data_IF_996965241769
#
_entry.id   IF_996965241769
#
_cell.length_a   1.000
_cell.length_b   1.000
_cell.length_c   1.000
_cell.angle_alpha   90.00
_cell.angle_beta   90.00
_cell.angle_gamma   90.00
#
_symmetry.space_group_name_H-M   'P 1'
#
loop_
_entity.id
_entity.type
_entity.pdbx_description
1 polymer ?
#
# COMPACT_ATOMS: atom_id res chain seq x y z
N UNK A 1 5.31 12.58 19.81
CA UNK A 1 6.49 12.64 20.36
C UNK A 1 7.15 11.75 19.76
N UNK A 2 8.52 11.39 19.20
CA UNK A 2 9.34 10.02 18.64
C UNK A 2 9.34 9.55 19.85
N UNK A 3 8.91 7.76 19.72
CA UNK A 3 8.37 6.71 20.54
C UNK A 3 9.09 5.50 19.98
N UNK A 4 10.04 4.98 20.46
CA UNK A 4 10.10 3.15 20.20
C UNK A 4 9.47 2.27 20.32
N UNK A 5 9.29 1.60 19.52
CA UNK A 5 8.12 0.23 19.52
C UNK A 5 7.64 -0.26 21.08
N UNK A 6 9.26 -0.35 21.99
CA UNK A 6 8.75 -1.44 23.45
C UNK A 6 7.88 0.10 24.03
N UNK A 7 9.01 1.43 24.11
CA UNK A 7 8.18 2.43 25.10
C UNK A 7 6.56 2.87 24.45
N UNK A 8 6.45 2.38 22.98
CA UNK A 8 5.06 2.86 22.55
C UNK A 8 4.03 2.21 23.38
N UNK A 9 4.12 0.79 23.08
CA UNK A 9 3.52 -0.16 24.01
C UNK A 9 2.94 -0.27 25.22
N UNK A 10 3.83 0.14 25.92
CA UNK A 10 4.07 0.17 27.75
C UNK A 10 3.10 1.73 27.49
N UNK A 11 3.12 2.42 27.09
CA UNK A 11 2.47 4.19 26.96
C UNK A 11 1.07 3.50 26.53
N UNK A 12 0.91 2.92 25.29
CA UNK A 12 -0.56 2.57 25.09
C UNK A 12 -1.03 1.52 26.11
N UNK A 13 -0.47 0.82 26.74
CA UNK A 13 -1.48 -0.37 27.75
C UNK A 13 -1.72 0.63 29.25
N UNK A 14 -0.62 1.74 29.30
CA UNK A 14 -1.21 2.99 30.66
C UNK A 14 -1.89 3.93 30.03
N UNK A 15 -2.32 4.31 29.08
CA UNK A 15 -3.05 5.55 28.65
C UNK A 15 -1.80 6.96 28.49
N UNK A 16 -0.76 6.55 28.07
CA UNK A 16 -0.24 7.95 28.19
C UNK A 16 0.04 8.06 27.25
N UNK A 17 -0.29 7.50 25.94
CA UNK A 17 -0.49 7.93 24.32
C UNK A 17 -1.57 7.35 24.35
N UNK A 18 -2.29 8.58 23.24
CA UNK A 18 -3.92 7.27 22.38
C UNK A 18 -3.86 6.88 21.59
N UNK A 19 -2.16 6.97 20.86
CA UNK A 19 -2.17 6.03 19.53
C UNK A 19 -0.90 6.46 19.30
N UNK A 20 -0.64 5.26 18.49
CA UNK A 20 1.11 5.41 18.24
C UNK A 20 1.17 5.02 16.62
N UNK A 21 1.47 6.24 15.97
CA UNK A 21 1.57 6.55 14.22
C UNK A 21 2.90 5.67 13.32
N UNK A 22 2.82 5.59 12.93
CA UNK A 22 3.37 5.10 11.32
C UNK A 22 4.28 3.74 11.74
N UNK A 23 4.25 3.22 12.87
CA UNK A 23 4.86 1.83 13.54
C UNK A 23 3.92 0.71 14.21
N UNK A 24 4.63 -0.25 14.41
CA UNK A 24 4.07 -1.24 14.99
C UNK A 24 4.79 -1.11 16.43
N UNK A 25 3.76 -1.57 17.56
CA UNK A 25 4.41 -1.40 19.02
C UNK A 25 4.86 -2.79 19.36
N UNK A 26 6.15 -3.13 19.85
CA UNK A 26 6.24 -4.29 20.55
C UNK A 26 5.81 -4.66 22.09
N UNK A 27 4.35 -5.32 22.07
CA UNK A 27 3.80 -5.50 23.28
C UNK A 27 4.36 -7.31 23.81
N UNK A 28 4.73 -6.95 25.43
CA UNK A 28 4.92 -8.06 26.04
C UNK A 28 3.99 -8.58 26.32
N UNK A 29 3.67 -10.19 25.69
CA UNK A 29 2.72 -10.88 25.57
C UNK A 29 1.40 -10.15 25.06
N UNK A 30 0.03 -10.63 25.17
CA UNK A 30 -0.88 -10.21 24.54
C UNK A 30 -1.47 -8.98 24.55
N UNK A 31 -1.36 -8.38 23.90
CA UNK A 31 -2.61 -7.36 22.85
C UNK A 31 -3.36 -6.60 24.46
N UNK A 32 -3.48 -5.45 25.08
CA UNK A 32 -4.55 -5.46 26.19
C UNK A 32 -5.95 -4.99 25.58
N UNK A 33 -6.98 -5.74 26.26
CA UNK A 33 -8.01 -5.61 25.67
C UNK A 33 -8.53 -3.59 25.24
N UNK A 34 -8.28 -3.30 25.92
CA UNK A 34 -8.27 -2.13 25.80
C UNK A 34 -7.86 -1.28 24.70
N UNK A 35 -6.16 -1.81 24.20
CA UNK A 35 -5.84 -1.53 22.85
C UNK A 35 -6.43 -2.43 21.74
N UNK A 36 -6.58 -0.97 20.75
CA UNK A 36 -7.39 -1.77 19.55
C UNK A 36 -5.97 -1.34 17.99
N UNK A 37 -6.41 -1.53 16.74
CA UNK A 37 -5.49 -0.99 15.79
C UNK A 37 -6.61 -0.82 14.62
N UNK A 38 -6.15 -0.21 13.77
CA UNK A 38 -6.89 0.18 12.34
C UNK A 38 -5.90 0.27 11.21
N UNK A 39 -5.95 -0.83 10.18
CA UNK A 39 -5.07 -1.44 9.67
C UNK A 39 -5.10 -0.44 7.96
N UNK A 40 -4.07 -0.50 7.49
CA UNK A 40 -3.80 0.13 6.29
C UNK A 40 -2.85 -0.18 5.56
N UNK A 41 -2.89 -0.44 4.16
CA UNK A 41 -2.36 -0.54 2.83
C UNK A 41 -0.70 -0.01 3.14
N UNK A 42 0.51 -0.74 3.13
CA UNK A 42 1.25 -0.15 3.11
C UNK A 42 2.71 -0.78 2.34
N UNK A 43 2.59 -1.75 1.75
CA UNK A 43 3.05 -2.21 0.49
C UNK A 43 3.03 -3.06 -0.19
N UNK A 44 3.17 -3.06 -1.16
CA UNK A 44 3.17 -4.38 -2.78
C UNK A 44 4.54 -5.51 -2.04
N UNK A 45 4.24 -6.81 -2.12
CA UNK A 45 5.21 -7.88 -2.90
C UNK A 45 5.17 -7.97 -4.06
N UNK A 46 6.33 -7.71 -4.63
CA UNK A 46 6.17 -8.10 -6.23
C UNK A 46 7.51 -8.90 -6.78
N UNK A 47 7.28 -9.56 -7.54
CA UNK A 47 8.30 -9.97 -8.68
C UNK A 47 9.01 -9.53 -9.50
N UNK A 48 10.09 -9.09 -9.97
CA UNK A 48 10.33 -8.46 -11.13
C UNK A 48 11.42 -9.55 -11.96
N UNK A 49 11.14 -10.04 -13.27
CA UNK A 49 11.54 -10.94 -13.93
C UNK A 49 13.03 -10.38 -14.96
N UNK A 50 14.37 -10.96 -14.86
CA UNK A 50 15.34 -10.46 -15.20
C UNK A 50 14.70 -10.54 -17.09
N UNK A 51 14.95 -9.33 -17.92
CA UNK A 51 15.00 -9.65 -19.54
C UNK A 51 16.27 -10.30 -20.27
N UNK A 52 17.11 -9.59 -19.67
CA UNK A 52 18.48 -10.45 -19.87
C UNK A 52 18.83 -12.24 -19.38
N UNK A 53 18.12 -12.72 -18.56
CA UNK A 53 18.17 -14.00 -17.84
C UNK A 53 17.62 -15.26 -18.91
N UNK A 54 18.18 -15.87 -19.49
CA UNK A 54 17.61 -17.02 -20.62
C UNK A 54 16.85 -17.92 -19.68
N UNK A 55 16.49 -18.22 -18.49
CA UNK A 55 15.63 -18.96 -17.85
C UNK A 55 13.72 -18.43 -18.01
N UNK A 56 14.09 -16.81 -18.00
CA UNK A 56 12.75 -16.43 -18.01
C UNK A 56 12.67 -15.17 -19.02
N UNK A 57 13.58 -15.76 -20.85
CA UNK A 57 13.35 -15.10 -21.73
C UNK A 57 11.76 -15.68 -22.23
N UNK A 58 11.47 -14.80 -22.63
CA UNK A 58 9.62 -14.81 -23.02
C UNK A 58 8.59 -15.31 -22.48
N UNK A 59 7.77 -14.57 -22.62
CA UNK A 59 6.34 -14.80 -21.55
C UNK A 59 6.06 -16.07 -21.17
N UNK A 60 6.27 -16.70 -21.97
CA UNK A 60 5.84 -18.73 -21.06
C UNK A 60 6.65 -18.94 -20.46
N UNK A 61 7.91 -18.78 -20.57
CA UNK A 61 8.97 -18.96 -19.57
C UNK A 61 8.62 -18.36 -18.25
N UNK A 62 8.39 -16.68 -18.02
CA UNK A 62 7.69 -15.76 -16.97
C UNK A 62 6.59 -16.44 -16.64
N UNK A 63 5.94 -17.46 -17.51
CA UNK A 63 4.48 -17.83 -16.45
C UNK A 63 4.86 -18.45 -15.81
N UNK A 64 6.06 -19.94 -16.01
CA UNK A 64 6.50 -20.93 -16.03
C UNK A 64 6.94 -20.21 -14.64
N UNK A 65 8.12 -19.75 -14.52
CA UNK A 65 8.68 -19.18 -13.50
C UNK A 65 7.72 -18.43 -12.34
N UNK A 66 6.95 -17.78 -12.62
CA UNK A 66 6.00 -16.76 -11.82
C UNK A 66 5.25 -17.95 -11.30
N UNK A 67 4.71 -19.10 -11.80
CA UNK A 67 3.79 -20.11 -10.90
C UNK A 67 5.21 -20.33 -9.99
N UNK A 68 6.20 -21.32 -10.26
CA UNK A 68 7.47 -21.56 -9.58
C UNK A 68 7.23 -20.65 -8.44
N UNK A 69 7.44 -19.80 -8.67
CA UNK A 69 7.75 -18.82 -7.45
C UNK A 69 7.02 -18.51 -6.61
N UNK A 70 5.23 -18.06 -6.95
CA UNK A 70 4.25 -17.85 -6.45
C UNK A 70 4.01 -18.78 -5.49
N UNK A 71 3.92 -20.44 -5.91
CA UNK A 71 3.68 -21.52 -4.63
C UNK A 71 4.69 -21.89 -4.20
N UNK A 72 5.89 -21.05 -4.31
CA UNK A 72 7.29 -21.39 -2.89
C UNK A 72 6.51 -20.00 -1.88
N UNK A 73 6.38 -19.07 -2.32
CA UNK A 73 6.21 -18.09 -1.57
C UNK A 73 4.35 -18.15 -0.92
N UNK A 74 3.49 -18.23 -1.11
CA UNK A 74 1.88 -18.42 -1.33
C UNK A 74 1.92 -19.26 0.52
N UNK A 75 3.05 -20.41 0.54
CA UNK A 75 3.51 -20.88 1.53
C UNK A 75 3.41 -20.14 2.84
N UNK A 76 3.88 -18.77 2.66
CA UNK A 76 4.79 -18.25 3.65
C UNK A 76 3.78 -17.65 4.70
N UNK A 77 3.35 -17.94 5.99
CA UNK A 77 2.44 -17.17 6.86
C UNK A 77 3.01 -16.10 7.46
N UNK A 78 1.87 -15.22 7.48
CA UNK A 78 2.30 -14.44 8.85
C UNK A 78 2.79 -13.26 8.33
N UNK A 79 3.74 -13.43 6.59
CA UNK A 79 4.67 -11.95 6.49
C UNK A 79 4.04 -11.25 5.68
N UNK A 80 3.13 -11.56 4.50
CA UNK A 80 1.70 -10.67 3.77
C UNK A 80 0.75 -11.52 3.46
N UNK A 81 -0.24 -10.59 3.27
CA UNK A 81 -1.50 -11.23 2.62
C UNK A 81 -1.50 -11.99 1.20
N UNK A 82 -1.41 -12.96 0.85
CA UNK A 82 -1.45 -13.80 -0.66
C UNK A 82 -2.63 -12.61 -1.32
N UNK A 83 -2.39 -12.00 -2.52
CA UNK A 83 -2.98 -11.74 -3.27
C UNK A 83 -2.57 -11.41 -4.64
N UNK A 84 -1.86 -12.13 -5.35
CA UNK A 84 -1.50 -12.00 -6.82
C UNK A 84 -2.57 -11.12 -7.97
N UNK A 85 -3.13 -9.43 -7.32
CA UNK A 85 -3.63 -9.08 -8.28
C UNK A 85 -3.14 -7.69 -7.68
N UNK A 86 -3.21 -7.14 -8.38
CA UNK A 86 -2.83 -5.16 -8.09
C UNK A 86 -3.44 -4.42 -7.68
N UNK A 87 -4.74 -4.74 -7.55
CA UNK A 87 -5.90 -3.71 -6.97
C UNK A 87 -6.21 -4.85 -5.93
N UNK A 88 -6.08 -4.18 -4.59
CA UNK A 88 -6.52 -4.88 -3.24
C UNK A 88 -7.80 -4.48 -2.84
N UNK A 89 -7.96 -5.33 -1.34
CA UNK A 89 -9.35 -4.62 -0.94
C UNK A 89 -9.35 -3.39 -0.60
N UNK A 90 -7.89 -2.51 -0.38
CA UNK A 90 -7.65 -1.30 0.25
C UNK A 90 -8.31 -0.35 -0.76
N UNK A 91 -8.40 -0.60 -1.90
CA UNK A 91 -9.17 0.37 -2.97
C UNK A 91 -10.58 0.17 -3.06
N UNK A 92 -10.91 1.15 -3.46
CA UNK A 92 -12.48 1.57 -3.47
C UNK A 92 -12.97 0.81 -5.43
N UNK A 93 -11.94 0.88 -6.07
CA UNK A 93 -12.19 0.17 -7.07
C UNK A 93 -12.13 -1.32 -7.10
N UNK A 94 -11.46 -1.98 -6.04
CA UNK A 94 -11.43 -3.51 -5.86
C UNK A 94 -12.59 -4.47 -6.18
N UNK A 95 -14.23 -3.58 -5.64
CA UNK A 95 -15.05 -4.39 -6.51
C UNK A 95 -15.37 -4.64 -7.36
N UNK A 96 -15.19 -3.47 -8.53
CA UNK A 96 -14.71 -3.59 -10.23
C UNK A 96 -13.70 -4.58 -10.64
N UNK A 97 -13.10 -5.11 -9.66
CA UNK A 97 -11.79 -5.92 -9.96
C UNK A 97 -11.92 -7.43 -9.58
N UNK A 98 -12.99 -7.73 -8.89
CA UNK A 98 -12.98 -8.57 -7.69
C UNK A 98 -13.10 -10.53 -8.54
N UNK A 99 -14.00 -10.18 -9.11
CA UNK A 99 -13.90 -11.37 -10.26
C UNK A 99 -12.28 -11.83 -11.19
N UNK A 100 -11.59 -10.34 -11.55
CA UNK A 100 -10.09 -10.83 -12.06
C UNK A 100 -8.93 -11.19 -10.69
N UNK A 101 -8.91 -10.87 -9.74
CA UNK A 101 -8.57 -11.02 -8.64
C UNK A 101 -8.37 -12.42 -8.21
N UNK A 102 -10.00 -12.69 -8.33
CA UNK A 102 -10.17 -14.28 -7.92
C UNK A 102 -10.02 -15.29 -8.96
N UNK A 103 -9.43 -14.79 -10.16
CA UNK A 103 -9.47 -15.55 -11.39
C UNK A 103 -7.89 -15.61 -11.36
N UNK A 104 -6.87 -14.93 -11.11
CA UNK A 104 -5.36 -14.49 -10.85
C UNK A 104 -5.04 -15.59 -9.42
N UNK A 105 -5.67 -15.36 -8.07
CA UNK A 105 -5.73 -16.45 -7.16
C UNK A 105 -5.88 -17.93 -7.77
N UNK A 106 -7.11 -17.96 -8.38
CA UNK A 106 -7.43 -19.35 -8.52
C UNK A 106 -5.91 -19.88 -9.83
N UNK A 107 -5.68 -19.10 -10.34
CA UNK A 107 -4.33 -19.14 -11.30
C UNK A 107 -3.09 -20.46 -10.80
N UNK A 108 -2.81 -19.32 -9.71
CA UNK A 108 -1.91 -19.66 -9.00
C UNK A 108 -2.03 -21.44 -8.00
N UNK A 109 -3.16 -21.24 -7.65
CA UNK A 109 -3.50 -22.16 -6.25
C UNK A 109 -3.69 -23.43 -7.18
N UNK A 110 -4.63 -23.36 -8.32
CA UNK A 110 -4.87 -24.49 -8.89
C UNK A 110 -4.29 -24.62 -10.38
N UNK A 111 -3.58 -24.70 -10.82
CA UNK A 111 -2.42 -24.41 -11.31
C UNK A 111 -3.19 -25.80 -12.73
N UNK A 112 -3.47 -25.60 -13.67
CA UNK A 112 -3.68 -26.79 -14.51
C UNK A 112 -3.21 -27.77 -15.39
N UNK A 113 -3.49 -29.28 -15.18
CA UNK A 113 -2.64 -30.12 -15.52
C UNK A 113 -2.15 -30.37 -16.71
N UNK A 114 -0.90 -29.57 -16.84
CA UNK A 114 -0.02 -29.39 -17.69
C UNK A 114 1.56 -28.83 -17.62
N UNK A 115 1.33 -28.42 -15.96
CA UNK A 115 2.34 -27.88 -15.89
C UNK A 115 3.68 -28.69 -15.20
N UNK A 116 3.40 -30.22 -15.43
CA UNK A 116 5.04 -31.14 -15.04
C UNK A 116 6.11 -30.83 -15.50
N UNK A 117 6.85 -29.70 -16.05
CA UNK A 117 7.80 -29.04 -16.26
C UNK A 117 8.44 -28.05 -15.40
N UNK A 118 6.95 -27.59 -14.35
CA UNK A 118 7.53 -26.66 -13.29
C UNK A 118 8.68 -26.94 -12.11
N UNK A 119 8.53 -28.26 -11.79
CA UNK A 119 9.43 -29.27 -10.86
C UNK A 119 10.56 -28.79 -11.15
N UNK A 120 11.34 -28.80 -12.20
CA UNK A 120 12.94 -28.64 -12.59
C UNK A 120 13.54 -27.38 -12.88
N UNK A 121 12.28 -26.55 -12.93
CA UNK A 121 13.09 -24.72 -12.67
C UNK A 121 13.41 -24.31 -11.36
N UNK A 122 14.99 -24.29 -11.70
CA UNK A 122 15.40 -23.59 -10.47
C UNK A 122 15.83 -22.61 -10.83
N UNK A 123 15.31 -21.26 -10.37
CA UNK A 123 15.21 -19.84 -10.52
C UNK A 123 16.08 -19.56 -9.34
N UNK A 124 16.95 -18.48 -9.62
CA UNK A 124 17.96 -17.68 -8.80
C UNK A 124 16.84 -15.95 -8.78
N UNK A 125 16.79 -16.39 -6.88
CA UNK A 125 16.32 -15.31 -6.64
C UNK A 125 16.74 -14.35 -5.70
N UNK A 126 16.57 -12.89 -5.91
CA UNK A 126 17.47 -12.54 -4.95
C UNK A 126 16.24 -11.57 -4.41
N UNK A 127 16.20 -10.73 -3.05
CA UNK A 127 15.52 -10.14 -2.02
C UNK A 127 16.08 -8.65 -1.92
N UNK A 128 14.67 -7.93 -2.17
CA UNK A 128 14.79 -5.97 -1.63
C UNK A 128 14.22 -5.92 -0.82
N UNK A 129 14.32 -5.11 0.54
CA UNK A 129 13.62 -4.56 1.15
C UNK A 129 13.19 -5.16 2.49
N UNK A 130 12.38 -4.81 3.50
CA UNK A 130 12.38 -5.18 4.72
C UNK A 130 12.08 -6.35 4.71
N UNK A 131 10.98 -6.97 3.94
CA UNK A 131 11.29 -8.70 3.91
C UNK A 131 11.95 -9.48 3.67
N UNK A 132 12.86 -8.84 3.09
CA UNK A 132 14.10 -9.81 2.73
C UNK A 132 14.57 -11.08 3.18
N UNK A 133 14.54 -10.86 5.15
CA UNK A 133 15.02 -12.30 5.69
C UNK A 133 13.84 -13.23 6.11
N UNK A 134 12.71 -12.54 5.87
CA UNK A 134 11.40 -13.54 5.54
C UNK A 134 11.09 -14.38 4.28
N UNK A 135 11.59 -13.57 3.25
CA UNK A 135 11.47 -14.38 1.90
C UNK A 135 12.83 -15.44 1.41
N UNK A 136 14.14 -14.82 2.09
CA UNK A 136 15.54 -15.31 2.53
C UNK A 136 15.10 -17.07 2.86
N UNK A 137 14.13 -17.20 4.14
CA UNK A 137 13.95 -18.06 4.99
C UNK A 137 13.18 -19.12 4.05
N UNK A 138 12.21 -18.80 2.93
CA UNK A 138 11.38 -19.50 2.35
C UNK A 138 11.92 -19.99 0.54
N UNK A 139 12.92 -19.13 0.07
CA UNK A 139 13.60 -19.71 -0.91
C UNK A 139 14.51 -20.02 -0.89
N UNK A 140 15.53 -20.17 0.07
CA UNK A 140 16.84 -20.64 0.14
C UNK A 140 17.91 -20.10 0.16
N UNK A 141 19.02 -20.15 -0.83
CA UNK A 141 19.90 -19.72 -1.19
C UNK A 141 19.80 -18.96 -2.51
N UNK A 142 20.03 -17.08 -1.88
CA UNK A 142 19.69 -16.14 -2.48
C UNK A 142 21.14 -15.78 -3.63
N UNK A 143 20.67 -15.61 -4.72
CA UNK A 143 21.92 -15.34 -5.62
C UNK A 143 21.85 -13.64 -6.36
N UNK A 144 22.79 -13.08 -5.41
CA UNK A 144 23.02 -11.51 -5.95
C UNK A 144 23.87 -11.55 -7.92
N UNK A 145 24.27 -12.00 -8.09
CA UNK A 145 25.35 -11.66 -9.10
C UNK A 145 24.34 -12.46 -10.57
N UNK A 146 23.86 -13.40 -10.45
CA UNK A 146 23.35 -14.02 -12.01
C UNK A 146 21.63 -14.50 -11.44
N UNK A 147 20.97 -13.31 -11.37
CA UNK A 147 19.93 -13.26 -10.85
C UNK A 147 18.39 -13.52 -12.18
N UNK A 148 17.76 -14.54 -11.72
CA UNK A 148 16.77 -14.87 -12.57
C UNK A 148 15.23 -13.41 -12.31
N UNK A 149 15.41 -13.60 -11.28
CA UNK A 149 13.93 -12.58 -10.62
C UNK A 149 14.61 -12.03 -9.32
N UNK A 150 13.77 -10.51 -9.29
CA UNK A 150 13.66 -9.96 -7.98
C UNK A 150 12.91 -10.17 -7.19
N UNK A 151 12.40 -10.19 -6.05
CA UNK A 151 11.57 -10.30 -4.98
C UNK A 151 11.56 -8.94 -4.43
N UNK A 152 10.98 -8.04 -4.10
CA UNK A 152 10.66 -6.50 -3.62
C UNK A 152 9.38 -6.11 -2.76
N UNK A 153 9.66 -5.65 -1.63
CA UNK A 153 9.14 -5.11 -1.04
C UNK A 153 8.55 -3.68 -1.70
N UNK A 154 8.00 -2.80 -2.45
CA UNK A 154 7.22 -1.66 -2.76
C UNK A 154 6.43 -0.87 -1.71
N UNK A 155 7.06 0.00 -0.77
CA UNK A 155 6.00 0.96 -0.24
C UNK A 155 5.17 1.93 -1.00
N UNK A 156 3.70 2.25 -0.21
CA UNK A 156 3.20 2.97 -1.31
C UNK A 156 3.58 3.82 -0.98
N UNK A 157 3.91 4.83 -0.24
CA UNK A 157 4.16 6.27 0.33
C UNK A 157 5.44 6.54 -0.84
N UNK A 158 6.06 5.77 -1.11
CA UNK A 158 7.61 5.66 -2.10
C UNK A 158 6.60 5.78 -3.31
N UNK A 159 6.04 4.54 -3.81
CA UNK A 159 5.27 4.72 -4.96
C UNK A 159 4.59 5.90 -5.53
N UNK A 160 4.06 6.57 -5.20
CA UNK A 160 2.97 7.68 -5.40
C UNK A 160 3.86 8.97 -4.89
N UNK A 161 5.07 8.67 -3.99
CA UNK A 161 5.64 10.47 -3.81
C UNK A 161 5.73 11.00 -4.81
N UNK A 162 6.26 10.75 -5.83
CA UNK A 162 6.66 11.18 -6.91
C UNK A 162 5.75 12.05 -7.94
N UNK A 163 4.34 11.67 -7.35
CA UNK A 163 3.34 12.22 -8.09
C UNK A 163 2.60 12.58 -6.58
N UNK A 164 2.80 13.13 -6.09
CA UNK A 164 2.13 13.74 -5.22
C UNK A 164 3.12 15.14 -5.06
N UNK A 165 2.63 16.57 -5.02
CA UNK A 165 3.00 17.87 -4.86
C UNK A 165 2.83 18.50 -3.27
N UNK A 166 3.31 18.90 -2.66
CA UNK A 166 3.77 19.37 -1.61
C UNK A 166 3.50 20.98 -1.67
N UNK A 167 2.66 21.75 -1.92
CA UNK A 167 2.05 22.56 -2.24
C UNK A 167 0.73 23.45 -0.86
N UNK A 168 1.25 23.70 0.20
CA UNK A 168 -0.20 24.39 0.96
C UNK A 168 -1.37 22.96 1.12
N UNK A 169 -0.79 21.76 1.60
CA UNK A 169 -1.39 20.88 2.13
C UNK A 169 -1.82 20.12 0.97
N UNK A 170 -0.62 19.32 0.54
CA UNK A 170 -0.79 17.76 -0.13
C UNK A 170 -1.81 17.96 -2.21
N UNK A 171 -1.28 18.38 -2.70
CA UNK A 171 -2.09 18.26 -4.25
C UNK A 171 -1.51 16.83 -4.28
N UNK A 172 -2.73 15.90 -4.65
CA UNK A 172 -2.28 14.75 -5.54
C UNK A 172 -2.87 15.04 -6.48
N UNK A 173 -3.10 13.83 -7.55
CA UNK A 173 -3.84 13.55 -8.32
C UNK A 173 -5.02 12.97 -7.85
N UNK A 174 -6.34 13.03 -7.89
CA UNK A 174 -7.44 12.75 -6.69
C UNK A 174 -7.80 11.22 -6.99
N UNK A 175 -7.15 10.53 -8.23
CA UNK A 175 -6.99 9.15 -7.95
C UNK A 175 -5.62 8.44 -7.97
N UNK A 176 -5.04 8.82 -6.77
CA UNK A 176 -3.91 8.35 -5.97
C UNK A 176 -3.99 7.50 -5.23
N UNK A 177 -5.24 6.90 -4.83
CA UNK A 177 -5.68 5.96 -3.80
C UNK A 177 -6.36 4.80 -4.82
N UNK A 178 -6.71 4.72 -6.33
CA UNK A 178 -7.30 4.07 -7.07
C UNK A 178 -6.00 2.88 -7.30
N UNK A 179 -6.74 1.22 -7.37
CA UNK A 179 -5.85 0.70 -7.74
C UNK A 179 -5.45 0.51 -8.83
N UNK A 180 -6.25 1.05 -9.92
CA UNK A 180 -5.76 0.74 -11.13
C UNK A 180 -4.74 1.55 -11.87
N UNK A 181 -4.16 2.93 -10.47
CA UNK A 181 -3.60 3.87 -10.64
C UNK A 181 -2.09 3.33 -10.20
N UNK A 182 -2.78 2.97 -9.00
CA UNK A 182 -1.30 2.14 -8.44
C UNK A 182 -0.61 1.27 -9.05
N UNK A 183 -1.76 0.01 -9.91
CA UNK A 183 -0.97 -0.87 -10.83
C UNK A 183 -0.54 -0.32 -12.12
N UNK A 184 -0.75 0.73 -12.68
CA UNK A 184 0.09 1.43 -13.54
C UNK A 184 1.27 1.59 -13.18
N UNK A 185 2.12 2.59 -11.76
CA UNK A 185 3.13 3.35 -11.40
C UNK A 185 3.70 1.67 -11.14
N UNK A 186 3.37 0.77 -10.67
CA UNK A 186 3.33 -0.58 -10.75
C UNK A 186 4.20 -1.07 -11.67
N UNK A 187 3.64 -1.48 -12.47
CA UNK A 187 3.88 -2.34 -13.52
C UNK A 187 4.24 -1.69 -14.81
N UNK A 188 4.07 -0.46 -15.07
CA UNK A 188 4.14 -0.28 -16.42
C UNK A 188 5.45 0.57 -16.91
N UNK A 189 6.91 0.65 -16.11
CA UNK A 189 7.44 0.74 -16.55
C UNK A 189 8.18 -0.52 -16.69
N UNK A 190 7.98 -1.73 -16.41
CA UNK A 190 8.37 -2.82 -16.53
C UNK A 190 8.26 -3.91 -17.92
N UNK A 191 6.90 -3.20 -18.81
CA UNK A 191 6.67 -3.39 -20.03
C UNK A 191 7.56 -3.34 -20.91
N UNK A 192 8.34 -4.73 -21.68
CA UNK A 192 9.08 -4.98 -22.42
C UNK A 192 8.51 -4.40 -23.81
N UNK A 193 7.20 -4.76 -24.27
CA UNK A 193 6.52 -5.08 -25.51
C UNK A 193 5.91 -3.65 -25.90
N UNK A 194 6.58 -3.06 -26.92
CA UNK A 194 5.99 -1.23 -27.19
C UNK A 194 4.58 -1.09 -27.74
N UNK A 195 4.24 -1.94 -28.72
CA UNK A 195 3.21 -1.97 -28.76
C UNK A 195 1.79 -2.33 -27.46
N UNK A 196 2.51 -3.30 -26.50
CA UNK A 196 1.61 -3.29 -25.53
C UNK A 196 1.73 -1.91 -24.56
N UNK A 197 2.76 -1.38 -24.56
CA UNK A 197 3.04 0.17 -23.75
C UNK A 197 2.62 1.22 -24.21
N UNK A 198 2.36 1.31 -25.65
CA UNK A 198 1.59 2.00 -26.37
C UNK A 198 -0.23 2.01 -25.54
N UNK A 199 -0.17 0.75 -25.86
CA UNK A 199 -1.83 0.50 -25.90
C UNK A 199 -2.28 0.56 -23.99
N UNK A 200 -1.33 0.67 -22.87
CA UNK A 200 -1.42 0.86 -21.71
C UNK A 200 -1.40 2.31 -21.66
N UNK A 201 -0.36 3.22 -22.27
CA UNK A 201 -0.41 4.61 -22.46
C UNK A 201 -1.51 5.11 -22.59
N UNK A 202 -2.24 5.07 -23.49
CA UNK A 202 -3.08 5.34 -24.55
C UNK A 202 -4.79 4.76 -23.37
N UNK A 203 -4.73 3.76 -22.43
CA UNK A 203 -5.28 3.80 -21.96
C UNK A 203 -5.85 4.48 -20.63
N UNK A 204 -4.33 4.60 -19.90
CA UNK A 204 -3.52 5.62 -18.86
C UNK A 204 -3.82 6.84 -18.75
N UNK A 205 -4.14 7.61 -20.61
CA UNK A 205 -3.96 8.77 -20.61
C UNK A 205 -5.50 9.16 -20.62
N UNK A 206 -6.54 8.03 -21.19
CA UNK A 206 -7.75 8.67 -21.10
C UNK A 206 -8.50 8.69 -19.71
N UNK A 207 -8.10 7.37 -18.63
CA UNK A 207 -8.28 7.71 -17.70
C UNK A 207 -7.93 9.15 -16.99
N UNK A 208 -6.71 9.46 -17.13
CA UNK A 208 -5.99 10.61 -16.17
C UNK A 208 -7.04 11.87 -16.84
N UNK A 209 -7.14 11.64 -18.08
CA UNK A 209 -8.12 13.13 -18.36
C UNK A 209 -9.64 12.88 -19.00
N UNK A 210 -10.09 12.14 -18.48
CA UNK A 210 -11.66 12.05 -18.63
C UNK A 210 -12.28 11.79 -19.35
N UNK A 211 -11.61 10.63 -20.56
CA UNK A 211 -12.14 11.22 -21.95
C UNK A 211 -12.86 9.60 -22.06
N UNK A 212 -13.91 9.85 -21.14
CA UNK A 212 -15.01 8.77 -21.29
C UNK A 212 -15.87 9.05 -21.00
N UNK A 213 -17.54 8.31 -21.85
CA UNK A 213 -18.82 8.69 -21.43
C UNK A 213 -19.44 8.68 -20.52
N UNK A 214 -18.78 7.92 -19.43
CA UNK A 214 -19.43 7.60 -17.81
C UNK A 214 -18.86 6.89 -17.54
N UNK A 215 -19.57 6.12 -16.24
CA UNK A 215 -19.36 5.10 -15.25
C UNK A 215 -18.54 3.87 -15.80
N UNK A 216 -19.60 3.39 -16.82
CA UNK A 216 -19.42 2.00 -17.23
C UNK A 216 -18.06 2.00 -18.21
N UNK A 217 -17.95 3.07 -19.53
CA UNK A 217 -17.08 3.14 -20.03
C UNK A 217 -15.57 3.55 -18.69
N UNK A 218 -15.84 4.54 -17.96
CA UNK A 218 -14.29 4.06 -17.49
C UNK A 218 -14.09 2.62 -16.48
N UNK A 219 -14.78 2.05 -16.05
CA UNK A 219 -14.50 0.47 -15.37
C UNK A 219 -14.18 -0.21 -16.31
N UNK A 220 -14.63 -0.21 -17.81
CA UNK A 220 -14.19 -0.84 -18.54
C UNK A 220 -12.73 -0.59 -18.80
N UNK A 221 -12.25 1.26 -18.74
CA UNK A 221 -11.16 1.34 -19.12
C UNK A 221 -10.25 0.92 -18.18
N UNK A 222 -10.62 0.75 -16.49
CA UNK A 222 -9.82 0.46 -15.86
C UNK A 222 -9.22 -0.84 -15.36
N UNK A 223 -10.22 -1.77 -15.85
CA UNK A 223 -10.16 -3.18 -16.12
C UNK A 223 -9.42 -3.92 -17.23
N UNK A 224 -9.25 -2.83 -18.37
CA UNK A 224 -9.10 -3.41 -19.71
C UNK A 224 -7.50 -2.71 -19.35
N UNK A 225 -6.69 -1.68 -18.64
CA UNK A 225 -5.79 -0.93 -18.26
C UNK A 225 -4.95 -2.26 -17.79
N UNK A 226 -5.50 -2.59 -16.91
CA UNK A 226 -4.80 -3.30 -15.52
C UNK A 226 -4.41 -4.80 -16.47
N UNK A 227 -5.64 -5.38 -16.92
CA UNK A 227 -5.32 -6.65 -17.97
C UNK A 227 -4.43 -6.95 -18.53
N UNK A 228 -3.65 -5.48 -19.15
CA UNK A 228 -2.93 -4.97 -20.20
C UNK A 228 -1.36 -5.61 -19.33
N UNK A 229 -1.30 -4.35 -17.78
CA UNK A 229 -0.34 -4.64 -17.12
C UNK A 229 0.24 -5.81 -16.86
N UNK A 230 -1.14 -6.76 -16.55
CA UNK A 230 -0.76 -8.05 -15.82
C UNK A 230 -0.35 -9.07 -16.82
N UNK A 231 -0.90 -8.82 -17.99
CA UNK A 231 -0.19 -9.98 -19.27
C UNK A 231 0.71 -10.91 -19.90
N UNK A 232 1.93 -9.93 -19.55
CA UNK A 232 2.91 -10.13 -20.05
C UNK A 232 4.47 -10.49 -18.87
N UNK A 233 4.23 -10.44 -17.73
CA UNK A 233 4.85 -11.67 -16.75
C UNK A 233 6.04 -10.97 -16.37
N UNK A 234 6.66 -9.89 -17.18
CA UNK A 234 7.63 -9.17 -16.74
C UNK A 234 8.11 -8.79 -14.88
N UNK A 235 6.32 -8.18 -14.36
CA UNK A 235 6.74 -8.32 -13.19
C UNK A 235 5.14 -8.88 -12.53
N UNK A 236 5.10 -9.32 -11.86
CA UNK A 236 3.76 -9.97 -10.75
C UNK A 236 3.85 -9.08 -9.75
N UNK A 237 2.14 -9.04 -9.19
CA UNK A 237 2.01 -8.51 -7.88
C UNK A 237 2.04 -10.14 -6.95
N UNK A 238 2.15 -10.65 -5.65
CA UNK A 238 2.26 -11.99 -5.19
C UNK A 238 1.44 -11.39 -4.16
N UNK A 239 1.69 -10.17 -3.62
CA UNK A 239 0.71 -9.96 -2.54
C UNK A 239 0.84 -8.17 -1.58
N UNK A 240 0.44 -8.29 -0.60
CA UNK A 240 0.36 -7.07 -0.15
C UNK A 240 0.81 -7.16 1.62
N UNK A 241 1.78 -6.13 2.21
CA UNK A 241 1.50 -6.21 3.49
C UNK A 241 0.40 -4.95 4.44
N UNK A 242 0.52 -5.06 5.46
CA UNK A 242 -0.42 -4.19 5.85
C UNK A 242 0.20 -3.65 7.03
N UNK A 243 -0.01 -2.35 7.69
CA UNK A 243 0.49 -1.53 8.81
C UNK A 243 -0.55 -1.58 9.88
N UNK A 244 -0.47 -1.85 11.44
CA UNK A 244 -1.11 -1.86 12.10
C UNK A 244 -0.64 -0.50 12.78
N UNK A 245 -1.61 0.29 13.00
CA UNK A 245 -1.52 1.36 14.07
C UNK A 245 -2.67 1.17 15.50
N UNK A 246 -2.02 1.47 16.09
CA UNK A 246 -2.17 1.27 17.81
C UNK A 246 -3.32 2.17 18.35
N UNK A 247 -4.31 1.82 19.32
CA UNK A 247 -4.36 3.18 19.62
C UNK A 247 -5.06 2.38 21.02
N UNK A 248 -5.40 3.57 22.19
CA UNK A 248 -6.07 3.22 23.21
C UNK A 248 -7.71 3.62 23.08
N UNK A 249 -8.69 2.26 23.88
CA UNK A 249 -9.96 2.51 23.83
C UNK A 249 -10.56 2.45 25.31
N UNK A 250 -9.83 2.65 26.39
CA UNK A 250 -10.12 2.47 27.32
C UNK A 250 -11.21 3.78 27.72
N UNK A 251 -12.15 3.55 28.41
CA UNK A 251 -13.38 3.85 28.48
C UNK A 251 -13.25 5.23 29.00
N UNK A 252 -12.41 5.70 29.99
CA UNK A 252 -12.17 7.00 30.45
C UNK A 252 -11.16 7.91 29.75
N UNK A 253 -9.84 7.07 29.25
CA UNK A 253 -8.78 7.70 29.36
C UNK A 253 -8.55 7.52 27.03
N UNK A 254 -9.10 6.51 26.58
CA UNK A 254 -9.19 6.19 25.21
C UNK A 254 -9.32 7.27 24.68
N UNK A 255 -9.43 7.32 23.09
CA UNK A 255 -10.32 7.88 22.11
C UNK A 255 -11.14 7.11 21.11
N UNK A 256 -12.16 7.78 20.56
CA UNK A 256 -13.20 7.32 19.58
C UNK A 256 -13.57 8.48 18.51
N UNK A 257 -14.39 7.84 17.64
CA UNK A 257 -14.46 8.53 16.36
C UNK A 257 -13.69 8.33 15.37
N UNK A 258 -12.47 7.35 15.51
CA UNK A 258 -11.00 7.61 14.89
C UNK A 258 -11.63 6.96 13.63
N UNK A 259 -11.30 7.83 12.52
CA UNK A 259 -11.56 7.23 11.05
C UNK A 259 -9.67 7.45 10.84
N UNK A 260 -9.61 6.54 9.67
CA UNK A 260 -8.40 7.00 9.23
C UNK A 260 -8.27 6.42 8.09
N UNK A 261 -6.74 6.75 6.95
CA UNK A 261 -6.63 6.94 5.71
C UNK A 261 -6.16 4.99 5.37
N UNK A 262 -6.70 4.54 4.58
CA UNK A 262 -6.46 3.48 3.90
C UNK A 262 -4.86 3.10 3.49
N UNK A 263 -4.15 3.80 3.58
CA UNK A 263 -2.79 4.17 2.81
C UNK A 263 -1.46 4.68 3.79
N UNK A 264 -2.18 5.84 4.38
CA UNK A 264 -1.48 6.50 5.16
C UNK A 264 -1.90 6.56 6.42
N UNK A 265 -2.76 6.03 7.09
CA UNK A 265 -3.23 5.74 8.22
C UNK A 265 -3.71 6.66 9.43
N UNK A 266 -3.47 6.59 10.39
CA UNK A 266 -3.45 8.01 11.13
C UNK A 266 -2.48 8.64 11.24
N UNK A 267 -1.68 8.99 9.76
CA UNK A 267 -0.89 10.28 9.63
C UNK A 267 -1.74 10.97 8.22
N UNK A 268 -2.70 11.24 8.90
CA UNK A 268 -3.83 11.74 7.70
C UNK A 268 -4.46 12.66 7.88
N UNK A 269 -5.01 13.63 7.88
CA UNK A 269 -5.96 14.80 8.29
C UNK A 269 -7.41 14.68 8.70
N UNK A 270 -7.58 13.12 8.03
CA UNK A 270 -9.12 12.63 8.86
C UNK A 270 -9.12 12.19 10.18
N UNK A 271 -8.20 11.57 10.37
CA UNK A 271 -7.61 11.52 11.89
C UNK A 271 -7.90 12.39 12.72
N UNK A 272 -6.99 13.27 12.18
CA UNK A 272 -6.87 14.54 13.33
C UNK A 272 -8.02 15.16 13.56
N UNK A 273 -9.08 14.97 12.47
CA UNK A 273 -10.66 15.78 12.48
C UNK A 273 -11.35 15.16 12.88
N UNK A 274 -11.88 13.78 13.33
CA UNK A 274 -12.42 12.91 13.49
C UNK A 274 -11.89 12.49 15.26
N UNK A 275 -11.30 12.39 15.55
CA UNK A 275 -10.34 11.37 16.86
C UNK A 275 -11.14 12.53 18.10
N UNK A 276 -11.62 11.73 19.07
CA UNK A 276 -12.18 12.31 20.46
C UNK A 276 -11.80 11.36 21.44
N UNK A 277 -11.16 12.53 22.37
CA UNK A 277 -10.88 12.19 23.68
C UNK A 277 -11.94 11.52 24.25
N UNK A 278 -12.52 10.73 24.88
CA UNK A 278 -13.55 10.37 26.02
C UNK A 278 -14.25 11.20 27.04
N UNK A 279 -12.93 11.28 27.71
CA UNK A 279 -12.97 12.12 29.06
C UNK A 279 -13.68 14.00 29.01
N UNK A 280 -12.49 14.26 28.11
CA UNK A 280 -12.80 15.29 27.28
C UNK A 280 -13.07 15.51 25.94
N UNK A 281 -13.92 15.25 25.41
CA UNK A 281 -14.33 15.31 23.63
C UNK A 281 -14.14 17.02 23.30
N UNK A 282 -13.66 18.07 24.45
CA UNK A 282 -13.61 19.32 24.11
C UNK A 282 -12.62 20.26 24.61
N UNK A 283 -11.90 19.78 25.58
CA UNK A 283 -11.15 20.44 26.48
C UNK A 283 -10.25 19.52 27.33
N UNK A 284 -8.99 19.11 26.05
CA UNK A 284 -7.94 18.16 26.61
C UNK A 284 -6.83 18.12 25.53
N UNK A 285 -5.93 17.13 25.79
CA UNK A 285 -4.73 16.80 24.91
C UNK A 285 -4.95 15.94 24.20
N UNK A 286 -4.86 15.75 23.09
CA UNK A 286 -4.41 14.55 22.17
C UNK A 286 -2.84 14.22 22.40
N UNK A 287 -2.64 13.24 23.35
CA UNK A 287 -1.02 12.82 22.84
C UNK A 287 -0.79 11.63 22.05
N UNK A 288 -0.13 11.76 21.07
CA UNK A 288 0.49 10.65 19.85
C UNK A 288 1.61 10.44 20.13
N UNK A 289 2.23 9.01 20.32
CA UNK A 289 3.27 8.23 19.87
C UNK A 289 3.60 8.48 17.84
N UNK A 290 4.61 8.60 17.72
CA UNK A 290 5.20 8.55 16.45
C UNK A 290 6.89 7.74 15.88
N UNK A 291 6.59 6.84 15.13
CA UNK A 291 7.55 6.09 15.48
C UNK A 291 9.33 7.14 15.01
N UNK A 292 8.93 7.68 13.62
CA UNK A 292 10.34 8.53 13.72
C UNK A 292 10.61 9.72 14.34
N UNK A 293 11.40 10.17 14.52
CA UNK A 293 12.30 11.27 15.05
C UNK A 293 12.15 12.54 13.42
N UNK A 294 10.84 13.78 14.11
CA UNK A 294 11.05 14.73 13.34
C UNK A 294 12.19 15.42 12.85
N UNK A 295 12.21 15.66 11.58
CA UNK A 295 13.26 15.62 10.83
C UNK A 295 13.01 16.64 9.77
N UNK A 296 12.24 17.33 9.19
CA UNK A 296 12.00 18.62 8.37
C UNK A 296 11.98 19.69 9.10
N UNK A 297 12.75 20.88 7.96
CA UNK A 297 13.16 22.17 8.32
C UNK A 297 11.78 23.11 8.73
N UNK A 298 10.60 22.44 8.80
CA UNK A 298 9.45 23.17 9.13
C UNK A 298 9.57 24.48 8.60
N UNK A 299 9.32 24.54 7.22
CA UNK A 299 8.56 26.15 6.77
C UNK A 299 8.38 26.05 5.35
N UNK A 300 7.70 26.67 4.85
CA UNK A 300 6.45 26.71 3.76
C UNK A 300 6.83 26.46 2.14
N UNK A 301 8.76 25.94 2.18
CA UNK A 301 8.69 25.80 0.54
C UNK A 301 9.29 24.56 0.94
N UNK A 302 10.04 24.13 1.92
CA UNK A 302 10.62 22.99 1.89
C UNK A 302 9.66 21.63 2.48
N UNK A 303 8.55 22.63 3.25
CA UNK A 303 6.89 21.39 3.32
C UNK A 303 7.34 20.87 5.13
N UNK A 304 6.16 20.23 5.03
CA UNK A 304 5.55 19.34 6.36
C UNK A 304 6.30 17.64 6.08
N UNK A 305 7.37 17.17 5.56
CA UNK A 305 7.69 16.46 5.02
C UNK A 305 7.60 14.91 5.90
N UNK A 306 7.95 15.43 6.99
CA UNK A 306 8.14 14.03 8.35
C UNK A 306 6.84 14.18 8.60
N UNK A 307 6.47 12.82 9.05
CA UNK A 307 4.87 11.93 9.64
C UNK A 307 4.71 13.45 10.63
N UNK A 308 5.83 13.79 12.22
CA UNK A 308 5.25 14.46 12.66
C UNK A 308 4.56 15.74 12.49
N UNK A 309 5.94 16.14 11.57
CA UNK A 309 5.32 17.87 10.78
C UNK A 309 3.76 17.77 10.25
N UNK A 310 3.87 16.33 9.46
CA UNK A 310 2.15 16.40 8.94
C UNK A 310 1.12 16.09 9.95
N UNK A 311 0.75 15.79 10.73
CA UNK A 311 0.11 15.60 11.75
C UNK A 311 -0.20 17.03 12.28
N UNK A 312 1.05 17.67 12.38
CA UNK A 312 0.61 19.16 13.34
C UNK A 312 0.01 20.18 12.04
N UNK A 313 0.61 20.00 10.89
CA UNK A 313 0.09 21.02 10.10
C UNK A 313 -1.44 20.41 9.26
N UNK A 314 -1.36 19.17 9.67
CA UNK A 314 -2.89 18.95 9.17
C UNK A 314 -3.93 19.51 10.80
N UNK A 315 -3.38 19.68 11.74
CA UNK A 315 -4.03 20.30 13.05
C UNK A 315 -4.33 21.80 12.88
N UNK A 316 -3.34 22.17 12.50
CA UNK A 316 -3.59 23.71 12.12
C UNK A 316 -3.54 24.37 10.84
N UNK A 317 -3.30 23.74 9.91
CA UNK A 317 -3.24 24.54 8.42
C UNK A 317 -4.84 24.60 7.56
N UNK A 318 -5.72 23.71 8.43
CA UNK A 318 -7.08 23.73 7.85
C UNK A 318 -7.69 23.77 6.53
N UNK A 319 -6.63 22.90 5.79
CA UNK A 319 -6.99 22.86 4.41
C UNK A 319 -8.61 22.66 3.86
N UNK A 320 -8.91 23.60 2.74
CA UNK A 320 -10.47 23.57 2.39
C UNK A 320 -10.91 21.64 1.82
N UNK A 321 -9.85 21.10 1.52
CA UNK A 321 -10.36 19.64 1.08
C UNK A 321 -9.05 18.78 1.54
N UNK A 322 -8.96 18.00 1.76
CA UNK A 322 -8.60 16.68 1.94
C UNK A 322 -8.76 15.28 1.41
N UNK A 323 -7.45 14.48 1.04
CA UNK A 323 -8.07 13.11 0.42
C UNK A 323 -9.34 12.59 1.03
N UNK A 324 -10.17 11.54 0.19
CA UNK A 324 -11.01 11.22 0.82
C UNK A 324 -10.04 9.79 1.30
N UNK A 325 -10.63 8.96 2.98
CA UNK A 325 -9.86 7.94 3.28
C UNK A 325 -9.54 7.19 2.36
N UNK A 326 -10.65 6.55 1.34
CA UNK A 326 -10.40 4.91 1.04
C UNK A 326 -10.45 5.24 -0.13
N UNK A 327 -10.78 6.33 -0.93
CA UNK A 327 -11.16 6.02 -3.02
C UNK A 327 -10.35 7.60 -2.93
N UNK A 328 -9.90 7.90 -4.23
CA UNK A 328 -9.51 8.86 -5.44
C UNK A 328 -10.34 10.05 -5.39
N UNK A 329 -10.95 10.60 -4.30
CA UNK A 329 -11.66 11.55 -4.00
C UNK A 329 -11.18 12.73 -3.17
N UNK A 330 -11.79 14.06 -2.98
CA UNK A 330 -11.80 15.11 -2.30
C UNK A 330 -12.64 15.10 -1.90
N UNK A 331 -12.38 14.91 0.04
CA UNK A 331 -13.72 15.58 1.23
C UNK A 331 -13.20 16.93 1.17
N UNK A 332 -14.67 17.73 1.58
CA UNK A 332 -14.25 19.06 1.79
C UNK A 332 -14.26 18.83 3.84
N UNK A 333 -13.73 19.74 4.10
CA UNK A 333 -12.79 19.84 5.27
C UNK A 333 -14.20 20.38 6.41
N UNK A 334 -15.05 21.15 5.75
CA UNK A 334 -16.00 22.09 5.95
C UNK A 334 -17.28 21.81 5.41
N UNK A 335 -18.57 21.62 6.25
CA UNK A 335 -19.83 21.89 5.46
C UNK A 335 -19.40 23.15 4.80
N UNK A 336 -20.11 22.94 3.10
CA UNK A 336 -20.21 23.88 2.52
C UNK A 336 -21.43 23.82 1.60
N UNK A 337 -21.69 24.33 1.00
CA UNK A 337 -22.86 24.30 -0.59
C UNK A 337 -21.70 24.58 -1.48
N UNK A 338 -21.19 23.87 -2.20
CA UNK A 338 -20.18 24.15 -3.19
C UNK A 338 -21.51 23.58 -4.41
N UNK A 339 -22.38 24.53 -4.72
CA UNK A 339 -23.37 24.26 -6.07
C UNK A 339 -22.21 24.24 -7.41
#
# INVERSE_FOLDING_TARGET
MAVDSVSAAAFLQNATIHAYVGGNPSFEGKIPSDVSYAESLKSYLVSTFNPASPSVKGREKRISAARKLVATLAGVEGAYVFHPYPVTPYHMDYLHHFDLAEASKEEYLHPSRGAQGEADLRLRVRAKGNLEQEIIRSLGDLEEKAWDATVEEVDIGDLVSSHTISLNGWLGPPWLHEGWFQAYLLLADKISDSARKQAVDENYQRLVRGDYDGVEERLNLERKLVSLLTQGYERIVIGYTMQREYYNREYSAGIENIAYDSQTGFNSAIFIRTVKLKDFPWNGWLRLGVESRPFAAWNPIGGFTDPAGRLIWFAVGDPAFFSAPYNGSWVPNRIGDFR
#
